data_IF_096281757351
#
_entry.id   IF_096281757351
#
_cell.length_a   1.000
_cell.length_b   1.000
_cell.length_c   1.000
_cell.angle_alpha   90.00
_cell.angle_beta   90.00
_cell.angle_gamma   90.00
#
_symmetry.space_group_name_H-M   'P 1'
#
loop_
_entity.id
_entity.type
_entity.pdbx_description
1 polymer ?
#
# COMPACT_ATOMS: atom_id res chain seq x y z
N UNK A 1 33.55 2.95 9.21
CA UNK A 1 32.73 1.98 8.72
C UNK A 1 31.76 1.26 9.04
N UNK A 2 30.55 1.54 9.40
CA UNK A 2 29.53 1.35 8.01
C UNK A 2 29.15 2.67 7.99
N UNK A 3 28.59 3.60 6.97
CA UNK A 3 27.30 4.14 7.13
C UNK A 3 25.81 2.96 7.35
N UNK A 4 25.37 3.99 8.65
CA UNK A 4 24.42 2.98 8.94
C UNK A 4 23.23 4.35 8.47
N UNK A 5 22.96 3.42 6.83
CA UNK A 5 21.96 4.19 5.78
C UNK A 5 20.68 3.68 6.91
N UNK A 6 20.04 5.78 6.81
CA UNK A 6 18.37 5.60 7.68
C UNK A 6 18.16 4.91 5.93
N UNK A 7 17.23 3.49 5.82
CA UNK A 7 16.77 3.32 5.04
C UNK A 7 15.72 3.23 4.89
N UNK A 8 14.83 4.30 4.31
CA UNK A 8 13.08 4.73 4.97
C UNK A 8 12.66 4.01 3.45
N UNK A 9 12.53 2.65 3.65
CA UNK A 9 11.88 1.83 2.50
C UNK A 9 10.54 2.09 2.61
N UNK A 10 10.25 2.46 1.89
CA UNK A 10 8.16 2.46 1.46
C UNK A 10 8.03 1.34 1.85
N UNK A 11 8.18 0.05 1.27
CA UNK A 11 7.85 -1.20 1.24
C UNK A 11 8.45 -2.18 2.38
N UNK A 12 8.69 -2.61 3.23
CA UNK A 12 8.90 -3.29 4.22
C UNK A 12 9.28 -5.18 3.83
N UNK A 13 8.28 -5.40 2.73
CA UNK A 13 7.70 -7.03 3.15
C UNK A 13 7.00 -7.89 2.31
N UNK A 14 6.61 -6.49 1.22
CA UNK A 14 5.60 -6.92 -0.01
C UNK A 14 6.20 -7.52 -1.16
N UNK A 15 6.54 -8.38 -1.62
CA UNK A 15 7.27 -9.27 -3.04
C UNK A 15 8.51 -8.78 -3.53
N UNK A 16 9.52 -8.75 -2.30
CA UNK A 16 10.98 -8.01 -2.23
C UNK A 16 11.85 -9.23 -3.54
N UNK A 17 11.18 -10.20 -3.69
CA UNK A 17 11.73 -10.69 -5.20
C UNK A 17 11.43 -10.20 -5.86
N UNK A 18 10.47 -8.97 -6.27
CA UNK A 18 10.02 -8.64 -7.70
C UNK A 18 10.87 -7.01 -7.45
N UNK A 19 11.48 -7.31 -9.05
CA UNK A 19 12.74 -5.54 -9.55
C UNK A 19 11.29 -4.62 -8.95
N UNK A 20 10.43 -4.89 -9.79
CA UNK A 20 9.51 -3.56 -9.12
C UNK A 20 7.68 -4.35 -9.02
N UNK A 21 7.01 -4.58 -7.94
CA UNK A 21 5.90 -4.57 -7.56
C UNK A 21 4.55 -3.69 -8.20
N UNK A 22 4.00 -4.08 -9.53
CA UNK A 22 2.69 -3.67 -9.88
C UNK A 22 1.63 -4.55 -9.96
N UNK A 23 0.69 -3.66 -9.82
CA UNK A 23 -0.43 -4.13 -10.12
C UNK A 23 -1.45 -3.99 -10.78
N UNK A 24 -2.08 -4.44 -11.68
CA UNK A 24 -3.22 -4.08 -12.25
C UNK A 24 -4.37 -4.23 -12.28
N UNK A 25 -5.16 -3.17 -12.16
CA UNK A 25 -7.03 -3.77 -12.20
C UNK A 25 -7.68 -3.35 -13.38
N UNK A 26 -8.63 -3.86 -13.73
CA UNK A 26 -9.85 -3.55 -14.89
C UNK A 26 -10.96 -3.54 -13.67
N UNK A 27 -11.03 -1.74 -14.28
CA UNK A 27 -11.92 -1.19 -13.72
C UNK A 27 -13.39 -2.07 -13.68
N UNK A 28 -13.90 -2.10 -14.53
CA UNK A 28 -14.98 -3.02 -15.49
C UNK A 28 -15.24 -4.18 -14.24
N UNK A 29 -14.26 -5.12 -13.74
CA UNK A 29 -14.66 -6.23 -13.24
C UNK A 29 -14.22 -5.81 -11.28
N UNK A 30 -14.19 -4.41 -11.01
CA UNK A 30 -14.54 -3.97 -9.51
C UNK A 30 -16.09 -4.86 -9.23
N UNK A 31 -15.82 -5.63 -7.97
CA UNK A 31 -17.04 -6.22 -7.21
C UNK A 31 -18.01 -5.41 -7.01
N UNK A 32 -17.42 -4.55 -6.24
CA UNK A 32 -18.11 -3.06 -5.57
C UNK A 32 -18.18 -1.92 -5.67
N UNK A 33 -18.69 -1.20 -5.41
CA UNK A 33 -19.41 -0.15 -6.09
C UNK A 33 -17.98 0.97 -5.86
N UNK A 34 -17.39 0.92 -4.41
CA UNK A 34 -16.27 1.16 -4.26
C UNK A 34 -15.59 0.21 -3.33
N UNK A 35 -13.56 0.45 -3.73
CA UNK A 35 -13.06 -0.40 -3.79
C UNK A 35 -11.70 0.74 -3.39
N UNK A 36 -10.95 0.12 -2.06
CA UNK A 36 -9.85 0.91 -1.83
C UNK A 36 -8.87 0.33 -2.15
N UNK A 37 -7.69 0.72 -2.31
CA UNK A 37 -6.35 0.34 -2.57
C UNK A 37 -5.32 0.79 -2.48
N UNK A 38 -3.94 -0.29 -1.52
CA UNK A 38 -3.36 0.27 -0.85
C UNK A 38 -2.37 1.46 -1.25
N UNK A 39 -1.88 2.27 -0.13
CA UNK A 39 -0.72 2.90 -0.96
C UNK A 39 0.47 2.90 0.29
N UNK A 40 0.23 2.66 1.40
CA UNK A 40 1.15 2.68 1.82
C UNK A 40 2.12 1.34 2.43
N UNK A 41 1.58 0.55 1.84
CA UNK A 41 2.63 -0.82 1.71
C UNK A 41 2.78 -1.63 3.14
N UNK A 42 1.39 -0.96 3.41
CA UNK A 42 1.12 -2.14 4.94
C UNK A 42 0.24 -3.08 4.91
N UNK A 43 -0.76 -3.36 4.42
CA UNK A 43 -1.90 -4.10 4.12
C UNK A 43 -1.50 -5.67 3.84
N UNK A 44 -2.02 -6.16 4.95
CA UNK A 44 -1.97 -7.68 4.49
C UNK A 44 -3.23 -8.63 3.36
N UNK A 45 -3.62 -7.34 2.88
CA UNK A 45 -4.56 -7.78 1.79
C UNK A 45 -4.62 -7.33 0.49
N UNK A 46 -2.81 -6.54 0.30
CA UNK A 46 -2.15 -6.29 -0.34
C UNK A 46 -2.41 -6.99 -1.76
N UNK A 47 -3.22 -6.26 -2.91
CA UNK A 47 -2.90 -4.44 -3.02
C UNK A 47 -4.06 -3.88 -2.65
N UNK A 48 -5.03 -4.50 -1.71
CA UNK A 48 -6.51 -4.04 -1.08
C UNK A 48 -6.16 -2.94 0.16
N UNK A 49 -6.89 -2.12 0.23
CA UNK A 49 -6.45 -1.45 1.62
C UNK A 49 -7.47 -2.27 2.59
N UNK A 50 -7.07 -2.87 4.15
CA UNK A 50 -7.16 -3.23 5.14
C UNK A 50 -7.49 -2.21 6.43
N UNK A 51 -6.92 -0.95 6.09
CA UNK A 51 -6.87 -0.01 7.11
C UNK A 51 -5.46 -0.11 8.04
N UNK A 52 -4.28 -0.82 7.39
CA UNK A 52 -3.57 -0.79 8.23
C UNK A 52 -2.50 0.83 8.33
N UNK A 53 -2.90 1.62 7.05
CA UNK A 53 -2.52 2.81 7.39
C UNK A 53 -2.61 3.58 8.34
N UNK A 54 -3.68 3.59 9.07
CA UNK A 54 -4.30 4.02 10.27
C UNK A 54 -2.94 3.81 11.26
N UNK A 55 -2.70 2.31 11.68
CA UNK A 55 -1.82 2.10 12.61
C UNK A 55 -0.09 2.57 12.09
N UNK A 56 0.20 3.00 10.71
CA UNK A 56 1.19 3.29 10.07
C UNK A 56 1.51 4.65 10.87
N UNK A 57 0.02 5.36 10.09
CA UNK A 57 -0.12 6.82 10.56
C UNK A 57 0.39 7.42 11.88
N UNK A 58 -0.49 6.69 12.70
CA UNK A 58 -0.27 6.92 14.66
C UNK A 58 1.06 6.76 14.76
N UNK A 59 1.82 5.77 14.60
CA UNK A 59 3.50 5.32 15.01
C UNK A 59 4.31 5.66 14.44
N UNK A 60 4.01 6.54 13.17
CA UNK A 60 4.90 7.12 12.47
C UNK A 60 4.99 8.82 12.35
N UNK A 61 3.69 9.40 12.60
CA UNK A 61 3.10 10.87 12.11
C UNK A 61 3.21 10.95 10.71
N UNK A 62 2.80 9.94 10.03
CA UNK A 62 2.35 9.90 8.96
C UNK A 62 1.29 10.59 8.23
N UNK A 63 0.28 10.70 7.04
CA UNK A 63 -1.30 11.05 6.85
C UNK A 63 -1.41 10.41 5.53
N UNK A 64 -0.96 9.24 4.96
CA UNK A 64 -1.23 8.91 3.75
C UNK A 64 -2.54 7.79 4.12
N UNK A 65 -3.08 7.53 2.64
CA UNK A 65 -4.38 6.49 3.07
C UNK A 65 -4.69 6.25 1.42
N UNK A 66 -5.31 5.12 1.42
CA UNK A 66 -5.68 4.73 0.25
C UNK A 66 -6.21 5.23 -1.10
N UNK A 67 -5.91 4.59 -2.45
CA UNK A 67 -6.77 5.10 -3.52
C UNK A 67 -8.32 4.42 -3.27
N UNK A 68 -9.32 5.56 -3.63
CA UNK A 68 -10.47 4.57 -3.53
C UNK A 68 -11.02 5.31 -5.18
N UNK A 69 -11.15 3.57 -5.43
CA UNK A 69 -11.64 3.10 -7.10
C UNK A 69 -12.94 3.19 -6.93
N UNK A 70 -14.06 3.75 -8.01
CA UNK A 70 -15.50 3.80 -7.66
C UNK A 70 -15.83 3.29 -9.00
N UNK A 71 -16.81 2.55 -9.24
CA UNK A 71 -17.70 2.48 -10.28
C UNK A 71 -18.59 3.65 -10.72
N UNK A 72 -18.97 4.40 -11.60
CA UNK A 72 -19.81 4.70 -12.50
C UNK A 72 -20.94 3.90 -12.66
#
# INVERSE_FOLDING_TARGET
MVATSCHWDINSDIRKTEDKVVDSILVAELAKPLTPYCRCWRSGTFPLCDGSHLKNNKATGDNVGPLLLKKQ
#
